data_IF_371376981299
#
_entry.id   IF_371376981299
#
_cell.length_a   1.000
_cell.length_b   1.000
_cell.length_c   1.000
_cell.angle_alpha   90.00
_cell.angle_beta   90.00
_cell.angle_gamma   90.00
#
_symmetry.space_group_name_H-M   'P 1'
#
loop_
_entity.id
_entity.type
_entity.pdbx_description
1 polymer ?
#
# COMPACT_ATOMS: atom_id res chain seq x y z
N UNK A 1 23.23 27.94 9.03
CA UNK A 1 23.59 28.04 9.78
C UNK A 1 23.51 26.90 10.71
N UNK A 2 25.48 26.38 10.97
CA UNK A 2 25.22 25.83 12.33
C UNK A 2 25.34 26.25 13.45
N UNK A 3 24.18 26.44 14.05
CA UNK A 3 23.57 26.55 15.64
C UNK A 3 24.56 25.61 16.56
N UNK A 4 24.68 26.01 17.54
CA UNK A 4 25.06 25.43 18.53
C UNK A 4 24.95 25.78 20.28
N UNK A 5 24.68 24.85 21.31
CA UNK A 5 24.71 25.46 22.75
C UNK A 5 25.71 24.58 23.64
N UNK A 6 25.75 25.18 24.71
CA UNK A 6 26.50 24.57 26.08
C UNK A 6 25.78 23.81 27.20
N UNK A 7 26.18 22.52 27.12
CA UNK A 7 24.82 21.56 27.52
C UNK A 7 25.46 21.32 29.14
N UNK A 8 24.89 20.67 29.66
CA UNK A 8 24.96 20.86 31.66
C UNK A 8 26.53 20.55 31.58
N UNK A 9 26.84 19.56 31.23
CA UNK A 9 28.44 19.89 31.42
C UNK A 9 29.63 20.75 30.79
N UNK A 10 29.57 21.68 30.22
CA UNK A 10 29.84 22.79 29.58
C UNK A 10 30.26 22.72 27.96
N UNK A 11 29.80 21.65 27.39
CA UNK A 11 30.98 20.60 26.37
C UNK A 11 29.67 22.36 25.09
N UNK A 12 30.23 22.40 24.23
CA UNK A 12 29.46 23.09 23.23
C UNK A 12 28.87 22.02 22.30
N UNK A 13 27.97 21.88 21.85
CA UNK A 13 27.13 20.90 21.26
C UNK A 13 26.00 21.48 20.10
N UNK A 14 25.63 20.41 18.91
CA UNK A 14 24.75 21.35 17.75
C UNK A 14 23.27 21.15 18.35
N UNK A 15 22.83 22.60 17.87
CA UNK A 15 21.44 22.57 18.04
C UNK A 15 20.91 21.29 18.24
N UNK A 16 20.62 20.56 16.98
CA UNK A 16 20.28 19.35 16.50
C UNK A 16 21.14 18.45 15.70
N UNK A 17 21.01 17.63 16.22
CA UNK A 17 22.01 16.22 16.31
C UNK A 17 21.72 15.60 14.39
N UNK A 18 22.23 14.40 13.94
CA UNK A 18 21.76 14.22 12.97
C UNK A 18 20.71 13.31 12.76
N UNK A 19 19.94 12.48 13.72
CA UNK A 19 18.98 12.39 13.78
C UNK A 19 17.92 12.76 13.70
N UNK A 20 17.85 13.85 14.92
CA UNK A 20 16.67 14.83 14.98
C UNK A 20 16.76 15.80 13.44
N UNK A 21 17.60 16.04 12.64
CA UNK A 21 17.96 16.45 11.42
C UNK A 21 16.86 15.70 10.58
N UNK A 22 17.12 14.47 10.73
CA UNK A 22 16.39 13.59 9.41
C UNK A 22 14.88 13.63 9.93
N UNK A 23 14.55 13.21 10.97
CA UNK A 23 13.45 13.24 11.64
C UNK A 23 12.37 14.77 11.22
N UNK A 24 13.02 15.88 11.40
CA UNK A 24 12.48 16.90 10.88
C UNK A 24 12.01 17.06 9.30
N UNK A 25 13.11 16.20 8.51
CA UNK A 25 12.53 16.21 7.35
C UNK A 25 11.44 15.30 6.79
N UNK A 26 10.71 14.70 7.25
CA UNK A 26 9.35 13.78 7.17
C UNK A 26 8.55 14.39 6.90
N UNK A 27 8.24 14.45 5.36
CA UNK A 27 7.24 14.97 4.37
C UNK A 27 5.91 14.59 4.81
N UNK A 28 5.71 13.18 5.25
CA UNK A 28 4.43 12.27 5.58
C UNK A 28 4.81 11.36 6.05
N UNK A 29 3.79 10.92 6.93
CA UNK A 29 4.27 10.08 8.34
C UNK A 29 4.95 9.99 9.11
N UNK A 30 5.54 9.14 9.74
CA UNK A 30 6.25 9.57 11.26
C UNK A 30 7.50 8.71 11.50
N UNK A 31 7.81 7.81 9.91
CA UNK A 31 9.01 6.79 10.11
C UNK A 31 10.41 7.88 9.31
N UNK A 32 11.16 7.80 9.38
CA UNK A 32 12.37 7.89 8.59
C UNK A 32 12.93 6.74 7.71
N UNK A 33 13.74 7.14 6.81
CA UNK A 33 13.71 6.10 5.64
C UNK A 33 14.47 4.43 6.33
N UNK A 34 15.10 4.76 7.31
CA UNK A 34 15.49 3.64 8.01
C UNK A 34 14.74 2.55 8.52
N UNK A 35 13.79 3.46 8.95
CA UNK A 35 12.01 2.93 10.05
C UNK A 35 11.26 2.36 8.75
N UNK A 36 11.60 2.55 7.62
CA UNK A 36 10.44 2.55 6.88
C UNK A 36 11.61 1.21 6.03
N UNK A 37 12.32 0.87 5.68
CA UNK A 37 13.39 -0.10 5.55
C UNK A 37 13.02 -1.34 6.33
N UNK A 38 12.75 -1.28 7.87
CA UNK A 38 12.93 -1.68 8.76
C UNK A 38 11.45 -2.37 8.45
N UNK A 39 10.56 -1.46 8.59
CA UNK A 39 8.64 -2.06 8.21
C UNK A 39 8.61 -2.95 6.82
N UNK A 40 9.74 -2.49 6.16
CA UNK A 40 8.99 -2.93 4.42
C UNK A 40 10.19 -4.91 4.41
N UNK A 41 10.64 -4.66 5.30
CA UNK A 41 11.23 -6.21 5.79
C UNK A 41 10.23 -7.16 6.01
N UNK A 42 8.90 -6.98 5.96
CA UNK A 42 8.27 -8.00 6.95
C UNK A 42 7.92 -9.03 5.58
N UNK A 43 7.90 -7.72 4.29
CA UNK A 43 7.60 -8.49 3.25
C UNK A 43 8.88 -9.73 2.64
N UNK A 44 10.01 -9.62 3.28
CA UNK A 44 11.11 -10.22 2.51
C UNK A 44 10.75 -11.71 3.62
N UNK A 45 10.90 -11.28 5.10
CA UNK A 45 10.43 -12.52 5.63
C UNK A 45 9.55 -13.16 5.99
N UNK A 46 8.46 -13.05 5.05
CA UNK A 46 7.47 -13.38 5.00
C UNK A 46 7.20 -14.46 3.87
N UNK A 47 8.34 -14.31 2.76
CA UNK A 47 8.36 -14.52 1.82
C UNK A 47 9.77 -15.89 2.20
N UNK A 48 10.32 -15.83 3.16
CA UNK A 48 11.13 -16.67 3.56
C UNK A 48 10.66 -17.95 4.57
N UNK A 49 9.83 -17.34 4.97
CA UNK A 49 9.16 -18.38 6.11
C UNK A 49 8.03 -19.13 5.18
N UNK A 50 7.47 -18.54 3.92
CA UNK A 50 6.40 -19.31 3.26
C UNK A 50 7.30 -20.10 2.54
N UNK A 51 8.39 -19.91 1.83
CA UNK A 51 9.13 -20.86 0.94
C UNK A 51 9.30 -21.97 1.76
N UNK A 52 9.32 -22.21 3.03
CA UNK A 52 9.93 -22.65 4.08
C UNK A 52 9.23 -24.05 3.78
N UNK A 53 7.83 -23.77 3.91
CA UNK A 53 6.79 -24.89 4.53
C UNK A 53 6.61 -25.38 2.94
N UNK A 54 6.02 -27.18 3.27
CA UNK A 54 5.70 -28.02 2.18
C UNK A 54 4.31 -27.83 1.46
N UNK A 55 4.34 -26.85 0.63
CA UNK A 55 3.13 -26.71 0.14
C UNK A 55 2.66 -28.32 -0.67
N UNK A 56 0.98 -28.46 -0.76
CA UNK A 56 0.86 -28.95 -1.54
C UNK A 56 0.99 -27.97 -3.41
N UNK A 57 1.17 -29.10 -4.00
CA UNK A 57 1.04 -28.83 -5.73
C UNK A 57 0.09 -27.42 -6.28
N UNK A 58 -0.96 -27.38 -5.60
CA UNK A 58 -1.70 -26.20 -5.88
C UNK A 58 -1.73 -25.17 -4.68
N UNK A 59 -1.08 -25.05 -3.91
CA UNK A 59 -0.37 -23.90 -2.83
C UNK A 59 0.96 -23.69 -3.21
N UNK A 60 1.52 -24.22 -4.52
CA UNK A 60 3.32 -23.52 -4.30
C UNK A 60 3.35 -22.59 -4.60
N UNK A 61 2.34 -21.44 -5.13
CA UNK A 61 2.73 -20.24 -5.10
C UNK A 61 2.35 -19.26 -4.17
N UNK A 62 1.77 -20.17 -3.44
CA UNK A 62 1.51 -18.98 -1.81
C UNK A 62 2.32 -17.81 -1.35
N UNK A 63 3.83 -18.21 -1.59
CA UNK A 63 4.83 -17.39 -1.38
C UNK A 63 5.17 -16.16 -2.46
N UNK A 64 4.78 -16.41 -3.48
CA UNK A 64 4.92 -15.20 -4.41
C UNK A 64 3.71 -14.51 -4.27
N UNK A 65 2.71 -15.02 -4.31
CA UNK A 65 1.16 -13.84 -3.86
C UNK A 65 1.62 -12.84 -2.85
N UNK A 66 1.88 -13.87 -1.74
CA UNK A 66 2.05 -13.13 -0.67
C UNK A 66 3.63 -12.29 -0.63
N UNK A 67 4.55 -12.21 -1.41
CA UNK A 67 6.08 -11.67 -1.71
C UNK A 67 5.52 -10.65 -2.64
N UNK A 68 4.66 -10.43 -3.45
CA UNK A 68 4.76 -9.47 -4.40
C UNK A 68 2.86 -8.45 -4.07
N UNK A 69 2.31 -8.69 -3.25
CA UNK A 69 1.61 -7.70 -2.94
C UNK A 69 2.14 -6.23 -2.84
N UNK A 70 3.20 -5.91 -2.25
CA UNK A 70 3.64 -4.54 -2.22
C UNK A 70 4.59 -4.29 -3.62
N UNK A 71 5.12 -4.88 -4.56
CA UNK A 71 5.40 -4.91 -5.88
C UNK A 71 4.36 -3.81 -6.62
N UNK A 72 4.57 -2.72 -7.33
CA UNK A 72 3.95 -2.24 -8.17
C UNK A 72 4.19 -2.15 -10.35
N UNK A 73 3.37 -2.20 -10.75
CA UNK A 73 3.63 -1.99 -12.12
C UNK A 73 4.52 -1.36 -12.87
N UNK A 74 5.12 -0.25 -12.13
CA UNK A 74 6.14 0.23 -12.48
C UNK A 74 7.41 0.00 -12.20
N UNK A 75 7.58 -1.07 -11.12
CA UNK A 75 8.98 -1.46 -10.74
C UNK A 75 9.69 -0.15 -9.72
N UNK A 76 8.76 0.68 -9.06
CA UNK A 76 9.37 1.34 -8.00
C UNK A 76 8.53 0.86 -6.46
N UNK A 77 7.95 -0.48 -6.50
CA UNK A 77 7.81 -1.52 -5.26
C UNK A 77 8.76 -2.04 -4.28
N UNK A 78 8.52 -3.01 -3.79
CA UNK A 78 9.21 -3.84 -3.35
C UNK A 78 8.92 -5.04 -2.56
N UNK A 79 9.63 -6.33 -2.56
CA UNK A 79 11.19 -5.83 -1.99
C UNK A 79 12.12 -6.17 -3.06
N UNK A 80 11.61 -6.85 -4.37
CA UNK A 80 12.32 -7.15 -5.49
C UNK A 80 12.30 -5.85 -6.74
N UNK A 81 11.17 -5.13 -6.46
CA UNK A 81 11.16 -4.31 -7.85
C UNK A 81 10.97 -4.28 -8.88
N UNK A 82 10.23 -5.49 -8.93
CA UNK A 82 9.52 -5.99 -10.13
C UNK A 82 8.17 -5.28 -11.06
N UNK A 83 8.64 -5.34 -12.27
CA UNK A 83 7.59 -5.28 -13.29
C UNK A 83 7.00 -5.66 -13.44
N UNK A 84 5.06 -5.11 -13.77
CA UNK A 84 4.05 -5.94 -13.69
C UNK A 84 3.83 -7.26 -14.82
N UNK A 85 5.10 -7.31 -15.95
CA UNK A 85 5.16 -8.40 -16.41
C UNK A 85 6.03 -9.49 -15.97
N UNK A 86 6.77 -9.28 -14.61
CA UNK A 86 7.63 -10.42 -13.77
C UNK A 86 6.00 -10.73 -12.93
N UNK A 87 5.27 -10.18 -12.42
CA UNK A 87 4.53 -10.36 -12.11
C UNK A 87 3.24 -11.83 -12.13
N UNK A 88 2.56 -13.03 -11.60
CA UNK A 88 1.70 -13.23 -12.11
C UNK A 88 0.53 -12.76 -12.15
N UNK A 89 -0.88 -12.80 -12.43
CA UNK A 89 -2.14 -12.36 -12.41
C UNK A 89 -2.83 -12.24 -10.72
N UNK A 90 -2.76 -13.24 -10.25
CA UNK A 90 -2.91 -13.70 -8.93
C UNK A 90 -2.08 -12.53 -8.12
N UNK A 91 -0.71 -12.67 -7.92
CA UNK A 91 0.11 -11.45 -7.38
C UNK A 91 -0.26 -9.69 -7.52
N UNK A 92 -0.74 -9.74 -8.63
CA UNK A 92 -1.33 -8.29 -9.28
C UNK A 92 -2.94 -8.68 -8.63
N UNK A 93 -3.58 -9.23 -8.76
CA UNK A 93 -4.98 -9.05 -8.28
C UNK A 93 -5.07 -8.57 -6.50
N UNK A 94 -3.79 -10.24 -6.17
CA UNK A 94 -3.65 -9.37 -4.40
C UNK A 94 -3.55 -7.90 -4.03
N UNK A 95 -2.69 -7.41 -4.65
CA UNK A 95 -1.85 -6.17 -4.88
C UNK A 95 -3.45 -5.08 -4.45
N UNK A 96 -4.06 -5.03 -5.64
CA UNK A 96 -5.52 -4.46 -5.52
C UNK A 96 -6.24 -4.59 -4.50
N UNK A 97 -6.85 -6.51 -4.03
CA UNK A 97 -7.52 -6.41 -2.88
C UNK A 97 -7.12 -5.96 -1.58
N UNK A 98 -5.38 -6.29 -1.48
CA UNK A 98 -4.70 -5.65 -0.35
C UNK A 98 -5.10 -3.87 0.05
N UNK A 99 -4.43 -2.94 -1.14
CA UNK A 99 -5.06 -2.20 -0.77
C UNK A 99 -6.42 -1.60 -1.01
N UNK A 100 -7.36 -1.71 -1.44
CA UNK A 100 -8.62 -1.43 -1.11
C UNK A 100 -9.11 -1.98 -0.09
N UNK A 101 -9.11 -3.11 0.58
CA UNK A 101 -9.05 -3.45 1.90
C UNK A 101 -8.50 -2.80 2.88
N UNK A 102 -7.32 -2.49 3.02
CA UNK A 102 -6.61 -1.66 3.52
C UNK A 102 -6.97 -0.05 3.95
N UNK A 103 -7.69 0.45 3.06
CA UNK A 103 -8.42 2.09 2.83
C UNK A 103 -9.11 2.07 3.53
N UNK A 104 -10.24 0.79 3.40
CA UNK A 104 -11.66 0.54 3.81
C UNK A 104 -12.04 0.08 5.02
N UNK A 105 -10.96 -0.57 5.61
CA UNK A 105 -10.96 -0.98 6.96
C UNK A 105 -10.99 -0.22 8.31
N UNK A 106 -12.71 -0.15 8.57
CA UNK A 106 -12.89 0.44 9.58
C UNK A 106 -12.69 0.25 10.87
N UNK A 107 -11.82 -1.21 11.21
CA UNK A 107 -11.46 -1.55 12.75
C UNK A 107 -10.60 -1.53 13.30
N UNK A 108 -9.67 0.19 12.56
CA UNK A 108 -8.60 0.54 13.22
C UNK A 108 -9.19 1.65 13.90
N UNK A 109 -8.49 1.96 15.75
CA UNK A 109 -8.79 2.63 16.46
C UNK A 109 -8.65 4.28 16.20
N UNK A 110 -7.41 3.95 15.34
CA UNK A 110 -7.44 5.49 14.80
C UNK A 110 -7.62 6.28 13.82
N UNK A 111 -8.63 5.67 13.09
CA UNK A 111 -9.06 5.78 11.90
C UNK A 111 -10.25 5.87 11.39
N UNK A 112 -11.25 6.13 11.07
CA UNK A 112 -12.44 5.83 9.75
C UNK A 112 -12.51 5.40 9.16
N UNK A 113 -12.70 4.09 8.83
CA UNK A 113 -12.62 3.41 7.58
C UNK A 113 -13.36 4.56 6.40
N UNK A 114 -12.53 4.34 5.00
CA UNK A 114 -12.57 5.68 4.04
C UNK A 114 -14.02 5.18 3.05
N UNK A 115 -15.15 5.76 2.74
CA UNK A 115 -15.78 5.75 2.29
C UNK A 115 -15.75 5.19 1.31
N UNK A 116 -16.36 4.63 0.17
CA UNK A 116 -16.30 3.39 -1.20
C UNK A 116 -15.78 4.35 -2.20
N UNK A 117 -16.71 5.58 -2.31
CA UNK A 117 -15.98 6.77 -3.13
C UNK A 117 -14.95 6.92 -3.37
N UNK A 118 -14.50 7.34 -2.24
CA UNK A 118 -13.06 7.52 -1.92
C UNK A 118 -12.31 6.82 -2.33
N UNK A 119 -11.88 5.23 -1.65
CA UNK A 119 -11.27 4.63 -1.79
C UNK A 119 -10.91 3.94 -3.29
N UNK A 120 -12.25 4.59 -4.32
CA UNK A 120 -11.72 3.76 -5.79
C UNK A 120 -11.40 5.12 -6.14
N UNK A 121 -11.54 6.37 -5.72
CA UNK A 121 -10.80 7.47 -6.39
C UNK A 121 -9.37 7.07 -6.47
N UNK A 122 -8.66 6.85 -5.35
CA UNK A 122 -7.46 6.17 -4.64
C UNK A 122 -7.27 5.26 -5.64
N UNK A 123 -7.68 3.95 -5.87
CA UNK A 123 -7.09 3.38 -6.60
C UNK A 123 -7.16 3.90 -8.83
N UNK A 124 -7.94 4.57 -8.70
CA UNK A 124 -8.08 4.91 -9.75
C UNK A 124 -6.90 6.05 -10.04
N UNK A 125 -6.42 6.97 -9.21
CA UNK A 125 -5.34 7.50 -9.76
C UNK A 125 -4.23 6.60 -9.58
N UNK A 126 -3.89 5.61 -8.72
CA UNK A 126 -2.73 4.87 -8.80
C UNK A 126 -2.90 3.55 -9.54
N UNK A 127 -3.76 3.39 -10.44
CA UNK A 127 -3.81 3.14 -12.53
C UNK A 127 -3.74 3.79 -13.04
N UNK A 128 -3.52 5.29 -13.09
CA UNK A 128 -2.86 6.39 -13.90
C UNK A 128 -1.39 6.52 -13.36
N UNK A 129 -1.04 6.31 -12.24
CA UNK A 129 0.26 5.97 -11.64
C UNK A 129 1.11 4.92 -12.03
N UNK A 130 0.54 4.18 -12.65
CA UNK A 130 0.98 2.83 -13.22
C UNK A 130 1.64 1.88 -11.59
N UNK A 131 0.78 2.22 -10.46
CA UNK A 131 1.31 1.31 -9.57
C UNK A 131 0.65 0.08 -9.38
N UNK A 132 -1.00 0.14 -9.69
CA UNK A 132 -1.71 -1.13 -9.96
C UNK A 132 -1.94 -1.41 -11.38
N UNK A 133 -2.58 -2.88 -11.57
CA UNK A 133 -2.81 -3.18 -12.70
C UNK A 133 -3.55 -2.63 -13.75
N UNK A 134 -3.77 -2.21 -14.84
CA UNK A 134 -4.96 -1.33 -15.33
C UNK A 134 -6.05 -1.96 -15.82
N UNK A 135 -5.72 -3.34 -16.16
CA UNK A 135 -6.74 -4.21 -16.88
C UNK A 135 -7.44 -4.65 -15.23
N UNK A 136 -6.86 -5.07 -14.90
CA UNK A 136 -7.43 -5.85 -13.24
C UNK A 136 -8.33 -4.89 -12.83
N UNK A 137 -7.78 -3.63 -12.97
CA UNK A 137 -8.76 -2.39 -11.71
C UNK A 137 -9.85 -2.24 -12.70
N UNK A 138 -9.70 -2.42 -14.19
CA UNK A 138 -11.22 -1.79 -14.96
C UNK A 138 -12.00 -3.35 -14.89
N UNK A 139 -11.56 -4.51 -14.27
CA UNK A 139 -12.56 -5.94 -13.91
C UNK A 139 -12.71 -5.69 -12.92
N UNK A 140 -12.11 -5.46 -11.76
CA UNK A 140 -12.69 -4.86 -10.16
C UNK A 140 -13.59 -4.10 -10.57
N UNK A 141 -14.07 -3.17 -11.35
CA UNK A 141 -14.74 -1.63 -11.47
C UNK A 141 -15.98 -2.03 -12.02
N UNK A 142 -15.88 -3.46 -13.40
CA UNK A 142 -16.91 -3.57 -14.41
C UNK A 142 -17.56 -4.31 -13.38
N UNK A 143 -17.15 -4.93 -13.27
CA UNK A 143 -17.97 -6.55 -12.14
C UNK A 143 -18.70 -6.31 -10.80
N UNK A 144 -18.20 -5.40 -10.63
CA UNK A 144 -18.39 -4.32 -8.95
C UNK A 144 -17.88 -5.31 -7.84
N UNK A 145 -16.93 -5.54 -8.24
CA UNK A 145 -16.58 -6.35 -7.12
C UNK A 145 -16.22 -5.14 -5.71
N UNK A 146 -16.31 -4.75 -5.88
CA UNK A 146 -15.77 -3.41 -4.86
C UNK A 146 -17.27 -3.27 -3.63
N UNK A 147 -18.07 -3.17 -4.41
CA UNK A 147 -19.64 -3.60 -3.80
C UNK A 147 -20.10 -4.55 -3.75
N UNK A 148 -19.69 -5.98 -4.02
CA UNK A 148 -20.09 -6.88 -3.60
C UNK A 148 -19.36 -7.22 -2.07
N UNK A 149 -17.92 -6.83 -2.04
CA UNK A 149 -17.31 -6.86 -1.18
C UNK A 149 -17.65 -5.45 0.43
N UNK A 150 -18.09 -4.54 -0.22
CA UNK A 150 -18.80 -3.57 0.42
C UNK A 150 -20.04 -3.89 1.52
N UNK A 151 -20.74 -4.20 0.51
CA UNK A 151 -22.57 -4.89 1.26
C UNK A 151 -22.13 -6.15 1.95
N UNK A 152 -21.06 -7.45 1.98
CA UNK A 152 -20.72 -8.09 3.08
C UNK A 152 -20.05 -7.77 4.28
N UNK A 153 -18.74 -6.98 3.85
CA UNK A 153 -17.75 -6.65 5.51
C UNK A 153 -17.97 -5.44 5.37
N UNK A 154 -18.41 -4.09 4.85
CA UNK A 154 -18.58 -2.78 5.54
C UNK A 154 -19.70 -2.02 5.94
N UNK A 155 -19.12 -1.25 7.10
CA UNK A 155 -20.65 -0.74 7.53
C UNK A 155 -21.30 0.11 6.60
N UNK A 156 -22.61 0.46 7.13
CA UNK A 156 -23.76 1.02 5.82
C UNK A 156 -23.23 2.40 5.58
N UNK A 157 -22.62 2.95 6.55
CA UNK A 157 -22.37 4.39 6.85
C UNK A 157 -20.99 4.43 5.70
N UNK A 158 -20.21 4.14 5.56
CA UNK A 158 -18.86 3.93 4.42
C UNK A 158 -19.70 3.83 3.22
N UNK A 159 -21.10 2.87 2.78
CA UNK A 159 -21.07 2.84 1.45
C UNK A 159 -22.36 3.63 1.38
N UNK A 160 -21.08 5.35 0.61
CA UNK A 160 -21.63 5.77 -0.10
C UNK A 160 -21.81 6.25 -1.94
N UNK A 161 -23.01 7.04 -2.58
CA UNK A 161 -23.51 6.82 -3.43
C UNK A 161 -21.60 6.99 -4.32
N UNK A 162 -21.37 5.71 -5.63
CA UNK A 162 -20.34 5.62 -6.66
C UNK A 162 -20.76 6.50 -8.12
N UNK A 163 -20.48 7.74 -7.74
CA UNK A 163 -20.26 8.62 -9.06
C UNK A 163 -19.22 7.51 -10.46
N UNK A 164 -19.48 6.81 -11.31
CA UNK A 164 -18.30 6.67 -12.15
C UNK A 164 -18.11 7.05 -12.82
N UNK A 165 -17.97 8.65 -13.39
CA UNK A 165 -17.53 9.16 -13.96
C UNK A 165 -16.62 10.14 -12.93
N UNK A 166 -16.73 9.87 -11.86
CA UNK A 166 -15.31 10.87 -11.16
C UNK A 166 -14.05 9.60 -10.78
N UNK A 167 -14.62 8.52 -11.14
CA UNK A 167 -13.32 7.55 -10.73
C UNK A 167 -12.11 7.68 -11.80
N UNK A 168 -10.82 8.32 -10.87
CA UNK A 168 -10.04 8.43 -12.23
C UNK A 168 -9.21 7.45 -13.00
N UNK A 169 -9.07 7.26 -14.36
CA UNK A 169 -8.52 6.01 -14.99
C UNK A 169 -9.62 5.33 -15.00
N UNK A 170 -10.80 5.64 -14.83
CA UNK A 170 -11.87 4.36 -14.72
C UNK A 170 -12.49 5.01 -15.66
N UNK A 171 -12.89 4.35 -17.16
CA UNK A 171 -13.57 4.60 -18.80
C UNK A 171 -14.90 3.29 -18.56
N UNK A 172 -16.04 3.66 -17.72
CA UNK A 172 -17.29 2.47 -18.10
C UNK A 172 -17.22 2.26 -19.86
N UNK A 173 -16.72 1.34 -20.31
CA UNK A 173 -16.77 1.01 -21.34
C UNK A 173 -18.38 1.38 -22.13
N UNK A 174 -18.65 1.44 -23.25
CA UNK A 174 -19.94 2.10 -23.76
C UNK A 174 -20.60 0.38 -23.77
#
# INVERSE_FOLDING_TARGET
>A
AKRTYKNSVGKNINLLDKEEIENLQISRGTLNTKERQIINNHVSVTIKMLESLPYPKHLRNVPEFAGCHHEKMDGTGYPNKLKGNQMSIPARMIAIADIFEALTAGDRPYKKGMPLSQALKILGRMKLENHIDPDLFDVFMHEKIYLSYAKEHLMKDQIDEVNLQDIPGYNPLN
#
